data_IF_726016981969
#
_entry.id   IF_726016981969
#
_cell.length_a   1.000
_cell.length_b   1.000
_cell.length_c   1.000
_cell.angle_alpha   90.00
_cell.angle_beta   90.00
_cell.angle_gamma   90.00
#
_symmetry.space_group_name_H-M   'P 1'
#
loop_
_entity.id
_entity.type
_entity.pdbx_description
1 polymer ?
#
# COMPACT_ATOMS: atom_id res chain seq x y z
N UNK A 1 4.46 4.34 8.95
CA UNK A 1 4.95 5.00 9.94
C UNK A 1 5.06 4.47 11.08
N UNK A 2 4.08 3.67 11.89
CA UNK A 2 4.31 2.70 12.99
C UNK A 2 5.65 2.15 12.40
N UNK A 3 5.77 1.51 11.97
CA UNK A 3 7.37 0.55 11.47
C UNK A 3 8.63 1.07 11.56
N UNK A 4 8.72 2.86 11.59
CA UNK A 4 9.46 3.96 11.06
C UNK A 4 10.45 3.83 12.65
N UNK A 5 8.76 4.38 13.77
CA UNK A 5 9.09 3.96 15.30
C UNK A 5 10.03 2.96 15.51
N UNK A 6 9.95 1.92 15.53
CA UNK A 6 10.22 0.73 16.04
C UNK A 6 10.76 -0.28 15.20
N UNK A 7 11.32 -0.57 13.82
CA UNK A 7 12.02 -1.35 12.97
C UNK A 7 13.29 -0.57 12.37
N UNK A 8 14.30 -1.68 12.07
CA UNK A 8 14.82 -2.36 13.01
C UNK A 8 14.89 -2.31 14.46
N UNK A 9 14.94 -1.11 14.64
CA UNK A 9 14.91 -0.39 15.83
C UNK A 9 14.04 0.81 16.28
N UNK A 10 14.19 1.04 17.26
CA UNK A 10 13.71 2.77 18.08
C UNK A 10 13.87 3.80 17.85
N UNK A 11 15.29 3.26 17.60
CA UNK A 11 16.60 4.98 17.31
C UNK A 11 17.35 4.92 16.09
N UNK A 12 16.10 3.90 14.95
CA UNK A 12 16.44 3.81 13.34
C UNK A 12 16.11 5.34 12.78
N UNK A 13 15.24 5.97 13.05
CA UNK A 13 14.83 7.58 12.60
C UNK A 13 14.81 8.42 13.95
N UNK A 14 15.18 9.87 14.19
CA UNK A 14 15.08 10.42 14.94
C UNK A 14 13.65 11.06 14.80
N UNK A 15 13.35 11.60 13.47
CA UNK A 15 12.27 11.90 13.70
C UNK A 15 11.14 11.32 12.61
N UNK A 16 10.41 10.91 12.10
CA UNK A 16 9.18 10.98 11.02
C UNK A 16 8.14 11.57 10.67
N UNK A 17 8.12 11.89 9.71
CA UNK A 17 7.01 13.21 9.18
C UNK A 17 5.69 12.20 7.70
N UNK A 18 4.79 12.27 8.66
CA UNK A 18 4.02 11.53 7.89
C UNK A 18 3.00 12.76 7.03
N UNK A 19 2.27 12.76 5.91
CA UNK A 19 1.95 13.33 4.98
C UNK A 19 0.77 13.16 4.29
N UNK A 20 -0.18 13.78 4.24
CA UNK A 20 -1.49 13.57 3.92
C UNK A 20 -2.11 14.74 3.15
N UNK A 21 -3.10 14.58 2.39
CA UNK A 21 -3.96 15.46 1.20
C UNK A 21 -4.78 15.78 2.33
N UNK A 22 -5.50 14.77 3.26
CA UNK A 22 -6.45 15.15 3.74
C UNK A 22 -6.39 15.26 5.31
N UNK A 23 -7.33 16.43 6.31
CA UNK A 23 -6.89 16.54 7.79
C UNK A 23 -6.51 14.94 8.04
N UNK A 24 -5.71 13.96 9.10
CA UNK A 24 -5.57 13.09 9.28
C UNK A 24 -4.69 13.79 10.92
N UNK A 25 -5.59 13.32 11.67
CA UNK A 25 -4.85 12.82 13.35
C UNK A 25 -4.21 11.44 14.04
N UNK A 26 -2.96 11.81 14.31
CA UNK A 26 -2.61 10.22 15.24
C UNK A 26 -3.74 9.32 15.95
N UNK A 27 -4.51 10.26 16.37
CA UNK A 27 -5.66 9.37 16.74
C UNK A 27 -6.35 8.46 16.24
N UNK A 28 -7.14 9.28 15.04
CA UNK A 28 -7.51 8.61 13.71
C UNK A 28 -7.04 7.45 13.31
N UNK A 29 -5.40 7.81 12.90
CA UNK A 29 -4.77 6.92 12.30
C UNK A 29 -4.17 5.49 13.13
N UNK A 30 -4.71 5.88 14.30
CA UNK A 30 -4.24 4.73 15.40
C UNK A 30 -2.94 4.49 15.76
N UNK A 31 -1.87 5.55 15.50
CA UNK A 31 -0.89 5.73 15.61
C UNK A 31 -0.21 6.04 17.10
N UNK A 32 0.74 5.67 17.65
CA UNK A 32 1.32 6.11 18.67
C UNK A 32 1.41 7.88 19.28
N UNK A 33 1.30 8.01 20.45
CA UNK A 33 1.81 9.70 20.74
C UNK A 33 3.04 9.70 21.19
N UNK A 34 4.15 9.28 19.76
CA UNK A 34 5.92 9.61 20.00
C UNK A 34 5.78 10.86 19.52
N UNK A 35 6.45 11.69 20.18
CA UNK A 35 7.41 12.95 19.71
C UNK A 35 8.17 12.75 19.22
N UNK A 36 8.86 11.79 18.10
CA UNK A 36 9.45 11.28 16.60
C UNK A 36 8.25 11.71 15.79
N UNK A 37 7.26 11.47 15.79
CA UNK A 37 5.91 11.33 14.72
C UNK A 37 5.52 12.94 14.23
N UNK A 38 5.51 13.26 13.65
CA UNK A 38 4.87 14.32 12.94
C UNK A 38 3.81 13.96 11.80
N UNK A 39 2.24 14.81 12.02
CA UNK A 39 1.78 14.36 10.98
C UNK A 39 1.41 16.07 10.05
N UNK A 40 1.85 16.07 8.93
CA UNK A 40 1.19 17.08 8.24
C UNK A 40 0.21 17.45 7.15
N UNK A 41 -0.95 18.00 7.09
CA UNK A 41 -2.11 17.75 5.90
C UNK A 41 -2.20 18.97 5.12
N UNK A 42 -3.28 18.67 4.72
CA UNK A 42 -3.09 19.45 3.44
C UNK A 42 -2.10 19.51 2.60
N UNK A 43 -1.47 18.53 1.86
CA UNK A 43 -0.44 18.44 0.91
C UNK A 43 -0.84 17.70 0.15
N UNK A 44 -1.19 18.65 -1.52
CA UNK A 44 -2.03 18.10 -2.61
C UNK A 44 -0.72 18.26 -3.56
N UNK A 45 -0.32 17.47 -3.99
CA UNK A 45 0.99 16.97 -5.07
C UNK A 45 0.04 17.01 -6.33
N UNK A 46 -0.62 17.40 -6.67
CA UNK A 46 -1.46 17.45 -8.17
C UNK A 46 -1.80 18.85 -8.53
N UNK A 47 -1.09 19.90 -7.30
CA UNK A 47 -0.46 20.75 -7.63
C UNK A 47 1.32 21.53 -6.95
N UNK A 48 1.66 21.36 -7.65
CA UNK A 48 3.37 21.31 -7.63
C UNK A 48 3.43 22.92 -7.00
N UNK A 49 3.01 23.88 -7.13
CA UNK A 49 3.16 25.16 -6.26
C UNK A 49 2.80 24.98 -4.67
N UNK A 50 1.99 24.81 -4.29
CA UNK A 50 1.07 24.58 -3.02
C UNK A 50 1.78 23.08 -2.96
N UNK A 51 2.14 22.11 -3.14
CA UNK A 51 3.06 20.95 -2.74
C UNK A 51 4.45 21.64 -2.54
N UNK A 52 4.93 22.16 -2.92
CA UNK A 52 6.41 22.93 -2.51
C UNK A 52 6.07 24.16 -1.41
N UNK A 53 5.08 24.42 -1.23
CA UNK A 53 5.11 25.65 -0.02
C UNK A 53 4.63 24.74 0.97
N UNK A 54 3.94 23.69 0.90
CA UNK A 54 3.93 22.58 2.15
C UNK A 54 4.83 22.31 2.75
N UNK A 55 5.83 21.63 1.69
CA UNK A 55 6.81 21.38 2.08
C UNK A 55 7.81 21.88 2.95
N UNK A 56 8.01 23.74 2.66
CA UNK A 56 8.53 24.60 2.36
C UNK A 56 8.28 24.86 4.11
N UNK A 57 7.21 24.93 4.66
CA UNK A 57 6.41 24.93 6.02
C UNK A 57 6.95 24.01 7.08
N UNK A 58 7.58 23.09 6.68
CA UNK A 58 7.88 22.25 7.83
C UNK A 58 9.50 22.12 7.96
N UNK A 59 9.23 22.82 9.46
CA UNK A 59 10.55 23.14 10.20
C UNK A 59 11.81 21.72 10.06
N UNK A 60 13.46 21.91 9.62
CA UNK A 60 13.97 21.31 9.51
C UNK A 60 13.83 20.61 8.47
N UNK A 61 12.76 20.90 7.43
CA UNK A 61 12.58 19.85 5.89
C UNK A 61 13.68 19.43 5.08
N UNK A 62 14.88 19.82 5.61
CA UNK A 62 16.63 19.93 4.57
C UNK A 62 17.06 19.05 5.30
N UNK A 63 16.72 17.76 6.56
CA UNK A 63 17.37 17.09 7.25
C UNK A 63 16.76 15.72 7.17
N UNK A 64 15.82 15.71 6.21
CA UNK A 64 14.96 14.58 5.63
C UNK A 64 15.79 13.95 4.78
N UNK A 65 16.24 12.33 5.29
CA UNK A 65 17.28 11.39 4.24
C UNK A 65 16.41 10.38 3.77
N UNK A 66 15.39 10.18 3.85
CA UNK A 66 14.49 8.72 3.29
C UNK A 66 12.95 9.40 2.89
N UNK A 67 12.96 9.28 1.17
CA UNK A 67 11.10 9.34 0.94
C UNK A 67 10.64 8.05 0.40
N UNK A 68 9.58 7.99 1.04
CA UNK A 68 8.39 6.97 1.25
C UNK A 68 7.14 7.02 0.26
N UNK A 69 7.64 7.06 -1.12
CA UNK A 69 6.29 7.44 -2.19
C UNK A 69 5.18 6.41 -2.21
N UNK A 70 4.27 6.17 -0.94
CA UNK A 70 2.92 5.00 -0.70
C UNK A 70 2.17 5.58 -1.25
N UNK A 71 1.74 6.42 -2.40
CA UNK A 71 0.35 7.34 -2.46
C UNK A 71 0.16 6.88 -3.77
N UNK A 72 -0.74 7.34 -4.91
CA UNK A 72 -1.59 7.12 -5.75
C UNK A 72 -3.18 7.75 -5.81
N UNK A 73 -3.40 7.98 -7.17
CA UNK A 73 -5.10 8.99 -7.36
C UNK A 73 -5.38 8.82 -8.46
N UNK A 74 -6.54 9.77 -8.78
CA UNK A 74 -7.17 9.41 -9.95
C UNK A 74 -8.32 7.81 -10.31
N UNK A 75 -8.54 7.32 -8.93
CA UNK A 75 -9.44 6.16 -9.00
C UNK A 75 -10.49 6.64 -9.66
N UNK A 76 -10.77 5.28 -10.47
CA UNK A 76 -12.19 5.63 -10.81
C UNK A 76 -12.37 6.29 -12.75
N UNK A 77 -11.20 6.16 -13.03
CA UNK A 77 -11.04 7.62 -14.13
C UNK A 77 -10.31 6.22 -15.61
N UNK A 78 -10.01 7.27 -16.59
CA UNK A 78 -9.46 6.22 -17.77
C UNK A 78 -8.31 5.57 -17.26
N UNK A 79 -6.76 4.91 -18.21
CA UNK A 79 -5.90 4.45 -18.01
C UNK A 79 -5.27 5.58 -17.92
N UNK A 80 -5.27 6.67 -19.10
CA UNK A 80 -4.63 7.42 -19.65
C UNK A 80 -4.90 8.28 -18.57
N UNK A 81 -5.70 8.91 -18.03
CA UNK A 81 -5.84 10.01 -16.89
C UNK A 81 -5.09 9.54 -15.26
N UNK A 82 -5.03 7.90 -15.29
CA UNK A 82 -4.24 7.44 -14.21
C UNK A 82 -2.68 7.78 -14.65
N UNK A 83 -2.41 7.34 -15.83
CA UNK A 83 -0.93 7.95 -15.83
C UNK A 83 -0.21 9.05 -15.99
N UNK A 84 -1.64 9.87 -16.68
CA UNK A 84 -1.13 11.55 -16.09
C UNK A 84 -0.93 11.75 -15.03
N UNK A 85 -2.12 12.09 -13.97
CA UNK A 85 -2.04 12.01 -12.91
C UNK A 85 -0.65 11.61 -11.90
N UNK A 86 -0.59 10.30 -11.94
CA UNK A 86 0.23 9.23 -10.98
C UNK A 86 1.86 9.83 -11.52
N UNK A 87 2.14 10.35 -12.47
CA UNK A 87 3.17 10.72 -13.45
C UNK A 87 3.56 11.83 -12.23
N UNK A 88 2.62 12.70 -12.79
CA UNK A 88 2.92 14.31 -12.40
C UNK A 88 2.88 14.08 -10.29
N UNK A 89 1.98 13.17 -10.07
CA UNK A 89 2.50 13.81 -8.36
C UNK A 89 3.81 13.24 -8.03
N UNK A 90 4.31 12.18 -8.95
CA UNK A 90 5.94 11.61 -8.13
C UNK A 90 6.75 12.77 -8.55
N UNK A 91 6.36 12.95 -9.85
CA UNK A 91 7.35 14.33 -10.53
C UNK A 91 7.24 15.70 -9.24
N UNK A 92 6.32 16.37 -9.05
CA UNK A 92 5.88 16.97 -8.45
C UNK A 92 6.44 17.22 -7.04
N UNK A 93 6.69 15.67 -5.87
CA UNK A 93 7.08 15.26 -5.06
C UNK A 93 8.37 15.55 -5.25
N UNK A 94 9.11 14.85 -6.28
CA UNK A 94 10.71 14.80 -6.40
C UNK A 94 11.35 16.33 -7.08
N UNK A 95 10.50 17.19 -7.50
CA UNK A 95 11.01 18.41 -7.69
C UNK A 95 11.10 19.17 -6.20
N UNK A 96 10.09 19.16 -5.45
CA UNK A 96 10.39 19.40 -4.38
C UNK A 96 11.41 18.92 -3.21
N UNK A 97 10.97 17.36 -3.63
CA UNK A 97 12.10 17.07 -2.73
C UNK A 97 14.15 17.20 -3.24
N UNK A 98 14.16 17.42 -4.37
CA UNK A 98 15.40 17.91 -4.82
C UNK A 98 15.69 19.41 -4.57
N UNK A 99 14.83 20.20 -4.40
CA UNK A 99 14.69 21.78 -4.16
C UNK A 99 15.09 22.00 -2.45
N UNK A 100 14.21 21.47 -1.43
CA UNK A 100 14.10 21.17 -0.67
C UNK A 100 15.29 20.51 0.84
N UNK A 101 15.40 19.41 -0.04
CA UNK A 101 16.30 18.42 1.09
C UNK A 101 17.09 17.68 0.42
N UNK A 102 18.42 18.70 0.64
CA UNK A 102 19.75 18.27 0.09
C UNK A 102 20.22 17.28 0.44
N UNK A 103 19.92 16.34 1.97
CA UNK A 103 20.44 15.63 2.43
C UNK A 103 19.92 14.10 2.44
N UNK A 104 18.93 14.51 1.55
CA UNK A 104 17.97 12.76 0.80
C UNK A 104 19.09 11.95 0.45
N UNK A 105 19.16 10.34 0.87
CA UNK A 105 19.97 9.27 0.64
C UNK A 105 19.31 8.75 -0.24
N UNK A 106 18.01 7.99 0.39
CA UNK A 106 17.17 7.08 -0.41
C UNK A 106 15.51 7.73 -0.64
N UNK A 107 15.28 6.81 -1.85
CA UNK A 107 13.46 7.35 -2.37
C UNK A 107 13.28 6.12 -2.68
N UNK A 108 11.91 5.32 -2.02
CA UNK A 108 11.24 4.34 -2.20
C UNK A 108 10.23 5.07 -2.81
N UNK A 109 9.96 3.83 -4.29
CA UNK A 109 8.43 4.14 -4.87
C UNK A 109 7.77 2.93 -4.43
N UNK A 110 6.35 2.72 -4.12
CA UNK A 110 5.54 1.61 -3.89
C UNK A 110 4.77 1.47 -5.30
N UNK A 111 4.63 0.54 -6.37
CA UNK A 111 3.79 -0.25 -6.99
C UNK A 111 3.04 -0.65 -6.51
N UNK A 112 3.28 -2.23 -7.56
CA UNK A 112 2.37 -3.01 -7.32
C UNK A 112 2.29 -4.45 -8.24
N UNK A 113 1.67 -5.70 -8.16
CA UNK A 113 1.16 -6.28 -8.48
C UNK A 113 0.49 -6.26 -10.35
N UNK A 114 0.05 -5.04 -10.58
CA UNK A 114 -0.37 -5.15 -11.75
C UNK A 114 0.80 -4.28 -12.95
N UNK A 115 1.74 -4.37 -12.10
CA UNK A 115 3.29 -4.10 -12.89
C UNK A 115 3.31 -5.37 -14.24
N UNK A 116 3.16 -6.39 -13.53
CA UNK A 116 3.06 -8.00 -14.31
C UNK A 116 1.59 -7.82 -15.31
N UNK A 117 0.71 -6.76 -15.79
CA UNK A 117 -0.59 -6.85 -16.59
C UNK A 117 -1.53 -7.39 -15.78
N UNK A 118 -1.73 -7.83 -14.68
CA UNK A 118 -2.44 -8.25 -14.03
C UNK A 118 -3.74 -7.34 -14.00
N UNK A 119 -5.18 -7.76 -14.07
CA UNK A 119 -6.16 -6.86 -14.35
C UNK A 119 -6.43 -6.40 -15.51
N UNK A 120 -5.30 -6.48 -16.89
CA UNK A 120 -5.66 -5.73 -17.83
C UNK A 120 -6.63 -6.48 -18.75
N UNK A 121 -7.75 -6.16 -18.81
CA UNK A 121 -8.79 -7.07 -19.91
C UNK A 121 -8.39 -7.19 -20.91
N UNK A 122 -8.11 -8.21 -21.58
CA UNK A 122 -8.00 -8.87 -23.18
C UNK A 122 -6.57 -9.15 -23.67
N UNK A 123 -5.74 -9.27 -22.52
CA UNK A 123 -4.09 -9.65 -22.12
C UNK A 123 -3.70 -11.02 -21.12
N UNK A 124 -3.62 -11.69 -21.65
CA UNK A 124 -3.00 -12.97 -20.44
C UNK A 124 -1.79 -12.15 -19.26
N UNK A 125 -1.82 -12.45 -18.32
CA UNK A 125 -0.31 -12.55 -17.62
C UNK A 125 0.54 -13.55 -17.56
N UNK A 126 1.92 -13.12 -17.11
CA UNK A 126 2.67 -14.52 -17.10
C UNK A 126 2.24 -15.14 -16.14
N UNK A 127 2.90 -16.63 -16.29
CA UNK A 127 2.36 -17.77 -15.00
C UNK A 127 3.44 -17.37 -13.98
N UNK A 128 2.77 -17.00 -12.81
CA UNK A 128 3.04 -17.28 -11.41
C UNK A 128 3.80 -18.31 -11.22
N UNK A 129 5.02 -18.05 -10.56
CA UNK A 129 5.22 -16.55 -9.61
C UNK A 129 6.24 -15.62 -10.31
N UNK A 130 5.91 -14.71 -10.44
CA UNK A 130 6.24 -13.24 -11.42
C UNK A 130 7.84 -12.96 -10.84
N UNK A 131 8.34 -12.58 -11.34
CA UNK A 131 9.60 -12.17 -10.88
C UNK A 131 9.84 -10.47 -11.43
N UNK A 132 11.02 -10.33 -10.79
CA UNK A 132 11.00 -8.45 -11.36
C UNK A 132 12.28 -8.55 -12.45
N UNK A 133 12.39 -9.70 -13.00
CA UNK A 133 13.30 -9.38 -14.45
C UNK A 133 12.42 -10.06 -15.77
N UNK A 134 10.97 -10.24 -15.40
CA UNK A 134 9.82 -10.05 -16.46
C UNK A 134 9.81 -8.24 -17.24
N UNK A 135 9.91 -8.61 -18.82
CA UNK A 135 9.74 -7.23 -19.12
C UNK A 135 8.46 -7.03 -18.92
N UNK A 136 8.65 -5.25 -19.49
CA UNK A 136 7.10 -4.77 -19.26
C UNK A 136 6.28 -5.24 -20.23
N UNK A 137 5.11 -5.21 -19.69
CA UNK A 137 3.84 -5.36 -21.13
C UNK A 137 4.20 -4.95 -22.57
N UNK A 138 3.65 -5.33 -23.09
CA UNK A 138 4.14 -5.00 -24.45
C UNK A 138 2.85 -3.97 -25.03
N UNK A 139 3.12 -2.84 -25.97
CA UNK A 139 2.30 -1.87 -26.11
C UNK A 139 0.73 -2.81 -26.90
N UNK A 140 -0.46 -2.02 -26.52
CA UNK A 140 -0.55 -1.09 -25.84
C UNK A 140 -0.85 -0.89 -24.88
N UNK A 141 -0.69 -1.98 -24.08
CA UNK A 141 -0.64 -2.46 -22.51
C UNK A 141 -0.12 -1.47 -21.81
N UNK A 142 1.03 -1.33 -21.88
CA UNK A 142 2.07 -1.14 -21.18
C UNK A 142 1.96 0.41 -20.98
N UNK A 143 1.29 1.42 -22.27
CA UNK A 143 1.36 2.89 -22.39
C UNK A 143 -0.02 3.25 -21.18
N UNK A 144 -1.23 1.97 -20.78
CA UNK A 144 -2.06 2.04 -19.84
C UNK A 144 -1.49 1.93 -18.01
N UNK A 145 -0.36 1.08 -17.71
CA UNK A 145 0.09 0.55 -16.74
C UNK A 145 0.94 2.56 -15.68
N UNK A 146 0.21 3.26 -14.76
CA UNK A 146 1.07 4.32 -14.62
C UNK A 146 1.91 3.54 -13.97
N UNK A 147 2.21 2.75 -13.19
CA UNK A 147 2.84 2.01 -12.47
C UNK A 147 4.68 2.27 -13.80
N UNK A 148 4.65 2.36 -14.73
CA UNK A 148 5.69 2.27 -15.65
C UNK A 148 6.15 3.51 -15.69
N UNK A 149 5.17 5.04 -15.83
CA UNK A 149 5.25 5.97 -16.28
C UNK A 149 5.89 6.96 -14.49
N UNK A 150 5.12 6.75 -13.69
CA UNK A 150 6.01 6.75 -11.85
C UNK A 150 7.34 5.99 -12.27
N UNK A 151 7.52 4.60 -12.44
CA UNK A 151 9.13 4.45 -12.57
C UNK A 151 10.26 4.85 -13.30
N UNK A 152 9.69 5.54 -14.29
CA UNK A 152 10.45 6.34 -15.14
C UNK A 152 10.44 7.85 -14.98
N UNK A 153 9.59 8.32 -13.83
CA UNK A 153 9.58 9.56 -13.50
C UNK A 153 10.75 9.41 -12.44
N UNK A 154 10.85 8.50 -11.45
CA UNK A 154 12.04 8.14 -10.59
C UNK A 154 13.19 7.82 -11.03
N UNK A 155 13.21 7.20 -12.18
CA UNK A 155 14.41 6.63 -12.57
C UNK A 155 15.16 8.13 -13.11
N UNK A 156 14.60 8.83 -13.85
CA UNK A 156 15.01 10.47 -14.34
C UNK A 156 15.48 11.48 -13.24
N UNK A 157 14.76 11.62 -12.17
CA UNK A 157 15.29 12.07 -10.99
C UNK A 157 16.96 11.58 -10.62
N UNK A 158 16.56 10.07 -10.24
CA UNK A 158 17.24 9.40 -9.06
C UNK A 158 19.01 9.54 -10.41
N UNK A 159 18.72 9.75 -11.84
CA UNK A 159 19.88 9.66 -12.88
C UNK A 159 20.80 11.25 -12.41
N UNK A 160 20.16 12.14 -12.10
CA UNK A 160 20.32 13.43 -11.94
C UNK A 160 21.10 13.61 -10.27
N UNK A 161 20.27 12.75 -9.62
CA UNK A 161 20.85 13.18 -8.11
C UNK A 161 21.88 11.80 -7.53
N UNK A 162 22.10 12.44 -5.95
CA UNK A 162 23.07 11.70 -5.24
C UNK A 162 22.24 10.93 -4.62
N UNK A 163 21.25 10.51 -4.46
CA UNK A 163 20.40 9.46 -3.66
C UNK A 163 20.05 8.73 -4.57
N UNK A 164 20.08 7.44 -3.84
CA UNK A 164 19.72 6.05 -4.05
C UNK A 164 17.76 5.77 -4.28
N UNK A 165 17.29 4.70 -4.93
CA UNK A 165 16.28 4.61 -5.04
C UNK A 165 15.79 2.94 -5.19
N UNK A 166 14.18 2.44 -4.81
CA UNK A 166 13.89 0.75 -5.41
C UNK A 166 12.63 1.51 -5.22
N UNK A 167 11.82 0.75 -6.50
CA UNK A 167 10.65 0.42 -6.52
C UNK A 167 9.96 -1.07 -5.53
N UNK A 168 9.17 -0.96 -5.10
CA UNK A 168 8.47 -1.84 -4.25
C UNK A 168 7.17 -2.64 -4.79
N UNK A 169 7.27 -3.87 -4.77
CA UNK A 169 5.81 -4.03 -5.41
C UNK A 169 4.85 -5.00 -4.78
N UNK A 170 4.41 -4.82 -3.75
CA UNK A 170 3.91 -5.67 -3.02
C UNK A 170 2.78 -6.39 -4.14
N UNK A 171 2.01 -7.45 -3.46
CA UNK A 171 0.85 -7.86 -3.49
C UNK A 171 -0.58 -7.67 -3.38
N UNK A 172 -1.28 -8.21 -3.12
CA UNK A 172 -2.15 -8.06 -2.32
C UNK A 172 -2.10 -7.67 -0.88
N UNK A 173 -2.72 -6.08 -0.40
CA UNK A 173 -1.92 -5.21 1.00
C UNK A 173 -2.60 -5.60 1.95
N UNK A 174 -3.70 -6.59 2.87
CA UNK A 174 -4.15 -6.37 3.69
C UNK A 174 -3.50 -5.36 4.71
N UNK A 175 -4.12 -4.80 5.06
CA UNK A 175 -4.08 -3.86 6.72
C UNK A 175 -4.94 -3.27 6.76
N UNK A 176 -4.85 -1.54 7.58
CA UNK A 176 -5.55 -0.76 8.48
C UNK A 176 -5.23 0.33 7.90
N UNK A 177 -6.03 1.45 7.25
CA UNK A 177 -6.67 2.47 6.89
C UNK A 177 -7.82 3.56 7.46
N UNK A 178 -7.05 4.21 8.00
CA UNK A 178 -8.38 4.72 9.37
C UNK A 178 -9.50 5.74 8.18
N UNK A 179 -9.10 6.05 7.45
CA UNK A 179 -9.90 6.67 5.76
C UNK A 179 -10.30 5.91 5.14
N UNK A 180 -11.22 5.86 4.25
CA UNK A 180 -11.66 5.14 2.70
C UNK A 180 -10.15 4.87 2.37
N UNK A 181 -10.30 3.46 2.36
CA UNK A 181 -9.28 3.09 1.13
C UNK A 181 -9.68 1.90 -0.23
N UNK A 182 -9.85 2.47 -1.73
CA UNK A 182 -10.59 2.20 -2.34
C UNK A 182 -10.00 0.46 -2.74
N UNK A 183 -8.81 -0.07 -2.24
CA UNK A 183 -8.30 -1.07 -2.48
C UNK A 183 -8.37 -1.94 -0.89
N UNK A 184 -9.18 -2.12 -0.18
CA UNK A 184 -8.79 -2.79 1.59
C UNK A 184 -10.04 -3.86 1.27
N UNK A 185 -9.63 -4.80 1.04
CA UNK A 185 -10.57 -6.26 1.42
C UNK A 185 -10.86 -6.37 2.82
N UNK A 186 -10.34 -5.94 3.86
CA UNK A 186 -10.73 -6.66 4.96
C UNK A 186 -11.52 -5.73 5.32
N UNK A 187 -11.88 -4.07 5.10
CA UNK A 187 -12.62 -3.54 5.12
C UNK A 187 -13.97 -3.70 4.36
N UNK A 188 -14.02 -4.52 3.09
CA UNK A 188 -15.08 -5.02 2.54
C UNK A 188 -15.89 -5.93 2.86
N UNK A 189 -15.20 -7.14 3.11
CA UNK A 189 -15.37 -8.56 3.86
C UNK A 189 -15.83 -7.84 5.64
N UNK A 190 -15.26 -6.93 5.99
CA UNK A 190 -16.28 -6.63 7.37
C UNK A 190 -17.35 -6.30 6.83
N UNK A 191 -17.81 -5.45 6.51
CA UNK A 191 -18.87 -4.60 5.92
C UNK A 191 -20.04 -5.76 5.71
N UNK A 192 -19.70 -7.00 4.51
CA UNK A 192 -20.18 -7.98 4.00
C UNK A 192 -20.90 -8.47 5.46
N UNK A 193 -20.01 -9.39 5.72
CA UNK A 193 -19.72 -10.07 7.04
C UNK A 193 -20.98 -9.66 8.55
N UNK A 194 -20.54 -8.18 8.73
CA UNK A 194 -21.74 -7.73 10.06
C UNK A 194 -23.07 -7.45 9.01
N UNK A 195 -22.63 -7.15 8.04
CA UNK A 195 -24.56 -7.26 7.40
C UNK A 195 -25.05 -8.12 7.06
N UNK A 196 -24.79 -9.24 6.75
CA UNK A 196 -24.92 -10.57 6.66
C UNK A 196 -25.58 -10.74 7.72
N UNK A 197 -24.73 -10.63 8.93
CA UNK A 197 -24.88 -11.08 10.61
C UNK A 197 -26.60 -10.15 10.84
N UNK A 198 -26.16 -8.56 10.60
CA UNK A 198 -27.31 -7.68 11.10
C UNK A 198 -28.95 -8.15 10.39
N UNK A 199 -28.52 -9.35 9.08
CA UNK A 199 -30.03 -9.29 8.72
C UNK A 199 -30.09 -10.55 8.73
N UNK A 200 -29.65 -11.75 8.98
CA UNK A 200 -29.66 -13.04 9.31
C UNK A 200 -29.82 -13.41 10.29
N UNK A 201 -29.09 -12.92 11.49
CA UNK A 201 -29.14 -13.22 12.74
C UNK A 201 -27.84 -13.86 13.43
N UNK A 202 -27.19 -14.24 14.46
CA UNK A 202 -26.50 -14.33 14.66
C UNK A 202 -25.84 -15.71 14.40
N UNK A 203 -24.64 -16.77 14.34
CA UNK A 203 -24.50 -17.78 13.74
C UNK A 203 -25.15 -18.08 12.28
N UNK A 204 -25.73 -17.06 11.84
CA UNK A 204 -25.92 -17.60 10.58
C UNK A 204 -24.83 -17.98 9.36
N UNK A 205 -25.28 -18.86 8.68
CA UNK A 205 -23.95 -19.65 7.57
C UNK A 205 -23.80 -18.38 6.43
N UNK A 206 -22.46 -17.70 6.42
CA UNK A 206 -22.61 -16.11 5.24
C UNK A 206 -21.65 -16.99 4.16
N UNK A 207 -22.50 -16.62 2.87
CA UNK A 207 -21.79 -17.40 1.54
C UNK A 207 -20.69 -16.50 1.15
N UNK A 208 -19.93 -17.11 0.60
CA UNK A 208 -18.97 -16.82 0.27
C UNK A 208 -19.15 -15.57 -1.27
N UNK A 209 -18.73 -14.55 -0.84
CA UNK A 209 -18.94 -13.53 -1.82
C UNK A 209 -17.96 -13.26 -3.03
N UNK A 210 -17.72 -14.22 -3.47
CA UNK A 210 -17.01 -15.14 -4.98
C UNK A 210 -17.05 -15.76 -5.42
N UNK A 211 -16.45 -16.19 -6.47
CA UNK A 211 -16.33 -17.24 -7.41
C UNK A 211 -16.03 -18.68 -6.81
N UNK A 212 -16.03 -19.96 -7.63
CA UNK A 212 -15.54 -20.99 -7.22
C UNK A 212 -13.74 -21.05 -7.23
N UNK A 213 -13.54 -20.66 -8.39
CA UNK A 213 -12.15 -20.37 -9.20
C UNK A 213 -11.46 -19.30 -7.84
N UNK A 214 -11.84 -18.56 -7.27
CA UNK A 214 -11.18 -17.38 -6.50
C UNK A 214 -11.32 -18.34 -4.79
N UNK A 215 -12.39 -19.08 -4.75
CA UNK A 215 -12.19 -19.61 -3.26
C UNK A 215 -11.11 -20.73 -3.08
N UNK A 216 -10.67 -21.51 -4.46
CA UNK A 216 -9.30 -22.65 -4.41
C UNK A 216 -8.55 -21.70 -5.06
N UNK A 217 -8.21 -20.90 -5.24
CA UNK A 217 -6.99 -20.08 -5.82
C UNK A 217 -6.01 -20.00 -4.78
N UNK A 218 -4.76 -20.02 -5.09
CA UNK A 218 -3.44 -19.99 -4.43
C UNK A 218 -3.20 -17.92 -4.82
N UNK A 219 -3.37 -17.86 -3.25
CA UNK A 219 -3.10 -16.42 -2.80
C UNK A 219 -1.61 -16.22 -2.28
N UNK A 220 -1.22 -14.74 -2.46
CA UNK A 220 -0.03 -14.65 -1.46
C UNK A 220 0.07 -13.24 -0.87
N UNK A 221 -0.26 -12.62 -0.09
CA UNK A 221 -0.57 -11.30 0.91
C UNK A 221 0.85 -10.74 1.12
N UNK A 222 0.77 -9.42 1.11
CA UNK A 222 2.10 -8.63 1.62
C UNK A 222 1.28 -7.89 2.62
N UNK A 223 1.33 -8.19 3.92
CA UNK A 223 0.87 -7.41 4.56
C UNK A 223 1.34 -5.99 5.03
N UNK A 224 0.66 -5.00 5.29
CA UNK A 224 1.31 -3.54 5.18
C UNK A 224 2.63 -3.35 6.26
N UNK A 225 2.67 -4.11 7.59
CA UNK A 225 3.82 -3.62 8.62
C UNK A 225 4.74 -4.77 7.93
N UNK A 226 5.04 -5.81 7.21
CA UNK A 226 5.40 -6.71 6.53
C UNK A 226 6.46 -5.62 5.35
N UNK A 227 5.42 -5.22 4.49
CA UNK A 227 6.01 -3.85 3.06
C UNK A 227 6.24 -2.80 4.20
N UNK A 228 6.22 -2.04 5.11
CA UNK A 228 6.60 -0.99 5.81
C UNK A 228 7.86 -1.25 6.17
N UNK A 229 8.06 -2.56 6.81
CA UNK A 229 9.59 -3.38 6.96
C UNK A 229 10.81 -3.57 5.64
N UNK A 230 10.07 -3.50 5.35
CA UNK A 230 11.19 -4.34 3.79
C UNK A 230 11.48 -2.57 2.93
N UNK A 231 10.62 -1.79 2.54
CA UNK A 231 10.94 -0.35 2.46
C UNK A 231 11.86 -0.02 3.47
N UNK A 232 11.90 0.09 5.02
CA UNK A 232 12.84 0.36 5.72
C UNK A 232 14.44 -0.60 5.75
N UNK A 233 13.81 -1.76 5.45
CA UNK A 233 14.96 -2.40 5.04
C UNK A 233 15.94 -2.49 4.02
N UNK A 234 15.43 -2.26 2.78
CA UNK A 234 16.01 -1.88 1.63
C UNK A 234 17.06 -0.49 1.34
N UNK A 235 16.11 0.22 2.53
CA UNK A 235 16.87 1.71 3.07
C UNK A 235 17.64 1.73 3.77
N UNK A 236 18.08 1.20 4.54
CA UNK A 236 19.45 1.08 5.55
C UNK A 236 20.28 0.64 4.91
N UNK A 237 20.08 -0.73 3.99
CA UNK A 237 21.33 -1.60 3.31
C UNK A 237 22.24 -0.38 2.86
N UNK A 238 23.42 -0.18 2.87
CA UNK A 238 24.44 0.02 1.94
C UNK A 238 24.39 -1.57 0.90
N UNK A 239 23.87 -1.77 0.37
CA UNK A 239 23.57 -2.88 -0.24
C UNK A 239 24.19 -2.44 -1.64
N UNK A 240 25.46 -2.32 -1.95
CA UNK A 240 25.49 -2.70 -3.54
C UNK A 240 24.65 -3.99 -4.45
N UNK A 241 23.75 -4.04 -4.07
CA UNK A 241 22.96 -5.27 -5.65
C UNK A 241 23.43 -4.38 -6.69
N UNK A 242 24.46 -5.20 -7.40
CA UNK A 242 24.73 -5.43 -9.05
C UNK A 242 23.46 -5.35 -9.28
N UNK A 243 21.93 -5.43 -8.84
CA UNK A 243 20.58 -5.71 -9.62
C UNK A 243 19.63 -4.59 -8.94
N UNK A 244 19.98 -3.16 -9.12
CA UNK A 244 19.06 -1.93 -8.97
C UNK A 244 19.27 -1.04 -9.45
N UNK A 245 19.98 -0.90 -10.90
CA UNK A 245 19.07 0.34 -11.85
C UNK A 245 18.40 -0.06 -12.61
N UNK A 246 17.34 0.31 -11.94
CA UNK A 246 15.71 0.37 -12.81
C UNK A 246 15.17 -0.98 -12.82
N UNK A 247 14.72 -1.92 -11.49
CA UNK A 247 14.24 -2.96 -11.13
C UNK A 247 13.16 -2.87 -9.87
N UNK A 248 12.00 -3.29 -10.54
CA UNK A 248 11.32 -3.31 -8.44
C UNK A 248 11.20 -4.59 -7.84
N UNK A 249 11.20 -4.53 -6.72
CA UNK A 249 11.38 -5.94 -6.09
C UNK A 249 9.79 -6.34 -5.41
N UNK A 250 10.04 -7.19 -5.46
CA UNK A 250 8.44 -8.19 -5.08
C UNK A 250 8.90 -8.37 -3.66
N UNK A 251 7.62 -7.72 -2.63
CA UNK A 251 7.39 -9.03 -1.35
C UNK A 251 6.52 -9.44 -1.05
N UNK A 252 6.54 -10.17 -0.76
CA UNK A 252 5.94 -11.97 -0.17
C UNK A 252 5.95 -12.18 0.81
N UNK A 253 4.68 -12.15 1.90
CA UNK A 253 4.23 -14.06 3.33
C UNK A 253 5.16 -14.55 2.28
N UNK A 254 5.78 -15.55 3.06
CA UNK A 254 6.68 -16.90 2.09
C UNK A 254 5.57 -17.88 2.81
N UNK A 255 3.99 -17.85 2.89
CA UNK A 255 3.11 -18.75 2.91
C UNK A 255 1.90 -18.72 2.10
N UNK A 256 2.29 -19.38 1.08
CA UNK A 256 1.54 -20.19 0.14
C UNK A 256 0.45 -20.71 0.66
N UNK A 257 -0.84 -20.55 0.60
CA UNK A 257 -1.73 -21.55 1.24
C UNK A 257 -3.21 -21.41 0.65
N UNK A 258 -3.60 -22.91 0.39
CA UNK A 258 -5.35 -22.95 -0.31
C UNK A 258 -6.02 -22.70 0.99
N UNK A 259 -7.07 -22.19 0.40
CA UNK A 259 -8.20 -21.84 1.54
C UNK A 259 -8.86 -23.55 1.66
N UNK A 260 -9.39 -23.87 2.98
CA UNK A 260 -8.99 -25.39 2.96
C UNK A 260 -10.64 -26.13 1.90
N UNK A 261 -10.18 -27.11 1.30
CA UNK A 261 -11.09 -27.51 0.27
C UNK A 261 -12.28 -28.03 1.18
N UNK A 262 -12.30 -28.05 2.28
CA UNK A 262 -12.99 -29.05 3.02
C UNK A 262 -13.98 -28.12 3.51
N UNK A 263 -14.34 -26.81 3.28
CA UNK A 263 -15.53 -26.08 4.33
C UNK A 263 -16.88 -26.09 3.01
N UNK A 264 -17.75 -27.13 3.46
CA UNK A 264 -18.92 -27.49 2.56
C UNK A 264 -19.62 -26.14 1.78
N UNK A 265 -20.06 -26.19 1.01
CA UNK A 265 -20.59 -25.06 0.24
C UNK A 265 -21.92 -25.97 1.10
N UNK A 266 -22.92 -25.77 0.97
CA UNK A 266 -24.33 -25.74 1.71
C UNK A 266 -25.15 -26.97 1.11
N UNK A 267 -25.03 -28.01 1.89
CA UNK A 267 -25.69 -29.12 1.58
C UNK A 267 -26.01 -30.09 3.12
N UNK A 268 -26.95 -30.08 3.77
CA UNK A 268 -27.54 -30.80 5.00
C UNK A 268 -26.45 -31.84 5.66
N UNK A 269 -25.58 -31.63 6.70
CA UNK A 269 -26.03 -32.44 7.71
C UNK A 269 -24.44 -32.64 8.66
N UNK A 270 -24.51 -32.54 9.63
CA UNK A 270 -23.71 -32.40 10.97
C UNK A 270 -22.09 -33.12 10.40
N UNK A 271 -21.18 -32.23 11.00
CA UNK A 271 -20.53 -32.36 12.24
C UNK A 271 -18.97 -32.03 12.59
N UNK A 272 -19.41 -31.33 13.44
CA UNK A 272 -18.27 -30.24 13.89
C UNK A 272 -16.90 -30.95 14.03
N UNK A 273 -15.53 -30.02 13.38
CA UNK A 273 -14.55 -30.12 13.99
C UNK A 273 -14.18 -29.05 14.53
N UNK A 274 -14.22 -28.34 16.12
CA UNK A 274 -13.42 -27.21 16.64
C UNK A 274 -11.95 -26.46 16.16
N UNK A 275 -11.72 -25.56 15.74
CA UNK A 275 -10.73 -24.84 15.25
C UNK A 275 -10.57 -23.13 16.08
N UNK A 276 -10.17 -23.15 17.52
CA UNK A 276 -10.36 -22.09 18.15
C UNK A 276 -9.12 -21.27 17.93
N UNK A 277 -8.30 -21.20 17.22
CA UNK A 277 -7.27 -20.13 17.24
C UNK A 277 -7.02 -19.29 16.44
N UNK A 278 -7.69 -19.97 15.14
CA UNK A 278 -8.07 -19.09 13.96
C UNK A 278 -9.52 -17.68 14.14
N UNK A 279 -10.03 -18.60 14.50
CA UNK A 279 -10.96 -17.25 15.03
C UNK A 279 -10.58 -16.48 15.73
N UNK A 280 -10.01 -16.43 17.04
CA UNK A 280 -9.38 -15.77 17.89
C UNK A 280 -8.78 -14.49 17.29
N UNK A 281 -7.95 -14.88 16.49
CA UNK A 281 -7.20 -13.84 15.71
C UNK A 281 -7.80 -13.08 14.57
N UNK A 282 -9.07 -13.25 14.15
CA UNK A 282 -9.98 -12.36 13.37
C UNK A 282 -10.90 -11.82 14.25
N UNK A 283 -11.01 -12.52 15.18
CA UNK A 283 -12.46 -11.82 16.33
C UNK A 283 -12.06 -10.89 16.94
N UNK A 284 -10.90 -10.98 17.15
CA UNK A 284 -10.02 -10.05 18.18
C UNK A 284 -9.83 -8.28 17.21
N UNK A 285 -9.40 -8.44 15.95
CA UNK A 285 -9.51 -7.26 15.34
C UNK A 285 -10.52 -7.21 14.65
N UNK A 286 -11.24 -7.86 14.75
CA UNK A 286 -12.70 -8.01 14.15
C UNK A 286 -14.00 -6.96 15.17
N UNK A 287 -13.64 -7.46 16.25
CA UNK A 287 -14.68 -6.73 17.50
C UNK A 287 -14.22 -5.61 18.12
N UNK A 288 -13.09 -4.97 17.34
CA UNK A 288 -12.62 -3.62 17.39
C UNK A 288 -12.96 -2.96 16.18
N UNK A 289 -13.51 -3.25 15.08
CA UNK A 289 -14.16 -2.83 13.85
C UNK A 289 -15.19 -2.22 13.83
N UNK A 290 -16.21 -3.24 14.88
CA UNK A 290 -17.23 -3.62 14.80
C UNK A 290 -17.37 -2.03 15.69
N UNK A 291 -17.06 -1.94 16.93
CA UNK A 291 -17.41 -0.77 17.52
C UNK A 291 -16.83 0.64 16.56
N UNK A 292 -16.25 1.05 15.55
CA UNK A 292 -16.15 2.19 15.44
C UNK A 292 -17.03 2.63 13.79
N UNK A 293 -17.47 1.29 13.35
CA UNK A 293 -18.21 1.75 12.06
C UNK A 293 -19.68 2.33 11.95
N UNK A 294 -19.84 2.96 12.75
CA UNK A 294 -21.37 3.37 13.44
C UNK A 294 -21.15 5.16 11.79
N UNK A 295 -20.09 5.73 11.63
CA UNK A 295 -20.05 6.97 11.04
C UNK A 295 -19.24 6.62 9.79
N UNK A 296 -19.76 7.27 8.75
CA UNK A 296 -19.75 8.05 7.58
C UNK A 296 -19.11 7.56 6.15
N UNK A 297 -19.66 8.48 5.61
CA UNK A 297 -19.96 8.53 3.78
C UNK A 297 -18.82 9.17 3.04
N UNK A 298 -18.74 8.72 1.97
CA UNK A 298 -18.19 9.02 0.57
C UNK A 298 -16.38 9.52 1.15
N UNK A 299 -15.66 8.57 -0.17
CA UNK A 299 -14.46 9.36 -0.83
C UNK A 299 -13.01 9.11 -0.61
N UNK A 300 -12.40 8.94 -1.42
CA UNK A 300 -11.25 8.58 -2.24
C UNK A 300 -9.84 9.07 -1.89
N UNK A 301 -8.79 8.01 -1.12
CA UNK A 301 -7.50 8.74 -0.09
C UNK A 301 -6.17 8.57 -0.87
N UNK A 302 -5.33 9.43 -0.31
CA UNK A 302 -3.78 9.45 -1.04
C UNK A 302 -2.74 9.99 0.52
N UNK A 303 -1.89 9.15 1.09
CA UNK A 303 -1.45 9.04 1.83
C UNK A 303 0.51 9.19 1.44
N UNK A 304 0.87 10.30 1.58
CA UNK A 304 2.57 10.38 1.43
C UNK A 304 3.06 10.44 3.22
N UNK A 305 4.55 9.49 2.75
CA UNK A 305 5.19 9.20 3.65
C UNK A 305 6.70 10.11 3.28
N UNK A 306 7.43 11.13 3.95
CA UNK A 306 8.50 11.80 3.62
C UNK A 306 9.05 11.45 4.81
N UNK A 307 10.15 10.62 5.17
CA UNK A 307 11.00 11.19 6.76
C UNK A 307 12.19 11.33 6.53
#
# INVERSE_FOLDING_TARGET
>A
MRECLNYPSANTFERVIGLSKRPLTKETARLPEDPKLEIHTGLDLTDAELALQRLEDIPNIADVTHVYFVAYTGHGTSPENLVEVNSAIVDNALVAVNILCPNVKFVSLQTGGKHHGYGMVGHGWPPAPWKETLPRMPEPYASKIFYYAQHDVVARHAAASSWKWAEIRPSFLPGFVPQFNAMNVAQSLGLYLSFYRSTHGDGAICPFPGSQESWVALHTDSFQDVVARFHIHVSGKAIRIWICQAQGLHIQSMHIRPISPNIPISDSRENTPTFSFFYYYYYYYYNRLINTLIQLSTMLTTLYIIL
#
